data_IF_908683042215
#
_entry.id   IF_908683042215
#
_cell.length_a   1.000
_cell.length_b   1.000
_cell.length_c   1.000
_cell.angle_alpha   90.00
_cell.angle_beta   90.00
_cell.angle_gamma   90.00
#
_symmetry.space_group_name_H-M   'P 1'
#
loop_
_entity.id
_entity.type
_entity.pdbx_description
1 polymer ?
#
# COMPACT_ATOMS: atom_id res chain seq x y z
N UNK A 1 -4.87 -7.73 12.10
CA UNK A 1 -5.09 -7.22 10.75
C UNK A 1 -6.84 -6.75 10.80
N UNK A 2 -6.95 -5.51 10.24
CA UNK A 2 -8.22 -4.71 9.82
C UNK A 2 -9.05 -5.49 8.16
N UNK A 3 -9.82 -6.05 8.33
CA UNK A 3 -11.27 -6.55 7.25
C UNK A 3 -10.97 -4.82 6.67
N UNK A 4 -11.53 -3.80 7.04
CA UNK A 4 -11.02 -2.42 7.39
C UNK A 4 -10.37 -1.68 5.84
N UNK A 5 -9.00 -2.53 6.23
CA UNK A 5 -7.46 -2.31 4.68
C UNK A 5 -7.63 -3.03 4.18
N UNK A 6 -7.82 -4.10 3.83
CA UNK A 6 -8.48 -4.37 2.76
C UNK A 6 -9.26 -4.43 1.80
N UNK A 7 -10.77 -4.30 2.60
CA UNK A 7 -12.08 -3.74 1.98
C UNK A 7 -11.63 -2.17 1.20
N UNK A 8 -10.74 -1.41 1.76
CA UNK A 8 -10.21 -0.03 1.47
C UNK A 8 -9.34 0.22 0.03
N UNK A 9 -8.30 -1.01 0.20
CA UNK A 9 -7.44 -1.14 -1.12
C UNK A 9 -7.76 -1.96 -2.08
N UNK A 10 -8.89 -2.83 -2.01
CA UNK A 10 -9.69 -3.06 -2.86
C UNK A 10 -11.01 -2.58 -3.83
N UNK A 11 -11.25 -0.99 -2.73
CA UNK A 11 -12.49 -0.49 -3.65
C UNK A 11 -11.93 0.33 -4.51
N UNK A 12 -13.03 0.56 -5.60
CA UNK A 12 -12.70 2.17 -6.71
C UNK A 12 -11.51 2.89 -6.22
N UNK A 13 -11.05 3.15 -7.21
CA UNK A 13 -9.79 4.45 -7.50
C UNK A 13 -10.40 5.63 -6.85
N UNK A 14 -12.00 5.84 -6.88
CA UNK A 14 -12.55 7.27 -6.51
C UNK A 14 -12.32 6.68 -4.67
N UNK A 15 -12.99 6.24 -4.44
CA UNK A 15 -12.87 5.99 -3.01
C UNK A 15 -11.39 5.42 -2.28
N UNK A 16 -10.41 4.99 -2.93
CA UNK A 16 -8.77 4.78 -2.62
C UNK A 16 -8.71 6.67 -2.39
N UNK A 17 -8.91 7.50 -3.27
CA UNK A 17 -8.85 8.97 -2.88
C UNK A 17 -8.78 9.52 -2.05
N UNK A 18 -10.57 9.48 -2.09
CA UNK A 18 -10.95 9.62 -0.89
C UNK A 18 -10.01 9.19 0.81
N UNK A 19 -9.87 8.18 0.69
CA UNK A 19 -9.37 7.47 1.78
C UNK A 19 -7.85 8.26 1.99
N UNK A 20 -7.17 8.50 1.12
CA UNK A 20 -5.86 8.73 0.91
C UNK A 20 -5.76 9.92 1.33
N UNK A 21 -7.03 10.99 1.36
CA UNK A 21 -6.77 12.71 1.96
C UNK A 21 -6.75 12.80 3.21
N UNK A 22 -7.69 11.78 3.99
CA UNK A 22 -7.74 11.48 5.23
C UNK A 22 -6.18 10.51 6.16
N UNK A 23 -5.45 10.00 4.96
CA UNK A 23 -4.40 9.25 5.80
C UNK A 23 -3.58 10.13 6.43
N UNK A 24 -3.27 9.84 7.71
CA UNK A 24 -2.37 10.50 8.47
C UNK A 24 -0.53 10.37 8.22
N UNK A 25 -0.84 8.75 7.96
CA UNK A 25 0.54 8.23 7.72
C UNK A 25 0.76 8.44 5.77
N UNK A 26 1.32 9.23 5.29
CA UNK A 26 2.81 8.71 5.28
C UNK A 26 2.32 7.32 3.90
N UNK A 27 3.03 6.41 4.61
CA UNK A 27 2.95 5.11 3.95
C UNK A 27 1.62 4.79 3.37
N UNK A 28 0.59 4.66 4.26
CA UNK A 28 -0.68 4.35 4.20
C UNK A 28 -1.10 5.45 2.90
N UNK A 29 -1.12 6.61 2.80
CA UNK A 29 -1.13 7.30 1.62
C UNK A 29 -0.83 6.99 0.55
N UNK A 30 0.26 6.88 0.47
CA UNK A 30 1.22 6.15 -0.73
C UNK A 30 0.42 4.87 -1.29
N UNK A 31 0.57 4.10 -0.30
CA UNK A 31 -0.46 2.75 -0.61
C UNK A 31 -1.61 3.09 -1.52
N UNK A 32 -2.52 3.76 -0.76
CA UNK A 32 -4.11 3.97 -1.51
C UNK A 32 -3.72 4.31 -2.88
N UNK A 33 -2.87 5.52 -3.10
CA UNK A 33 -2.33 5.76 -4.50
C UNK A 33 -1.95 5.20 -5.65
N UNK A 34 -1.44 3.80 -5.28
CA UNK A 34 -0.72 3.36 -5.83
C UNK A 34 -1.70 2.73 -6.90
N UNK A 35 -1.36 2.06 -8.35
CA UNK A 35 -2.12 1.35 -9.17
C UNK A 35 -2.89 -0.17 -8.79
N UNK A 36 -3.88 -0.20 -9.12
CA UNK A 36 -4.84 -1.43 -8.70
C UNK A 36 -3.98 -2.31 -8.33
N UNK A 37 -3.02 -2.90 -9.24
CA UNK A 37 -2.20 -4.03 -9.03
C UNK A 37 -1.80 -4.02 -8.02
N UNK A 38 -0.77 -2.79 -8.01
CA UNK A 38 0.20 -2.55 -6.50
C UNK A 38 -0.73 -2.80 -5.15
N UNK A 39 -1.99 -2.74 -5.30
CA UNK A 39 -2.85 -2.72 -4.03
C UNK A 39 -3.26 -3.94 -3.61
N UNK A 40 -3.72 -4.88 -4.84
CA UNK A 40 -4.12 -6.24 -4.85
C UNK A 40 -2.76 -6.92 -4.52
N UNK A 41 -1.36 -6.58 -5.12
CA UNK A 41 -0.24 -7.60 -4.50
C UNK A 41 -0.16 -7.67 -3.02
N UNK A 42 -0.33 -6.62 -2.41
CA UNK A 42 -0.10 -6.03 -1.18
C UNK A 42 -1.16 -6.47 -0.30
N UNK A 43 -2.28 -6.35 -0.75
CA UNK A 43 -3.63 -7.45 0.23
C UNK A 43 -3.47 -8.98 0.29
N UNK A 44 -2.81 -9.09 -1.39
CA UNK A 44 -2.63 -10.96 -1.18
C UNK A 44 -1.56 -11.54 -0.64
N UNK A 45 -0.14 -10.69 -0.57
CA UNK A 45 0.70 -11.25 0.03
C UNK A 45 1.33 -10.45 0.96
N UNK A 46 0.91 -9.68 1.65
CA UNK A 46 1.11 -9.16 2.87
C UNK A 46 0.07 -9.30 3.97
N UNK A 47 -1.29 -8.68 3.39
CA UNK A 47 -2.34 -8.46 4.68
C UNK A 47 -2.94 -10.49 4.45
N UNK A 48 -3.24 -10.88 3.48
CA UNK A 48 -3.71 -12.02 3.52
C UNK A 48 -2.89 -13.20 4.50
N UNK A 49 -1.30 -13.04 4.25
CA UNK A 49 -0.46 -13.42 5.24
C UNK A 49 -0.48 -13.76 6.42
N UNK A 50 -0.94 -12.78 6.80
CA UNK A 50 -0.64 -11.95 8.68
C UNK A 50 -0.13 -10.71 8.63
N UNK A 51 0.64 -9.79 7.64
CA UNK A 51 0.59 -8.61 7.88
C UNK A 51 1.80 -8.57 8.82
N UNK A 52 2.70 -9.40 8.72
CA UNK A 52 3.69 -8.97 9.93
C UNK A 52 4.42 -7.93 8.72
N UNK A 53 6.13 -7.61 10.13
CA UNK A 53 6.75 -6.37 9.00
C UNK A 53 7.57 -7.15 8.11
N UNK A 54 7.85 -8.10 8.46
CA UNK A 54 8.45 -9.13 7.02
C UNK A 54 8.04 -9.17 6.00
N UNK A 55 6.60 -9.28 6.07
CA UNK A 55 5.90 -9.66 4.95
C UNK A 55 5.93 -8.42 4.18
N UNK A 56 5.91 -7.33 5.15
CA UNK A 56 5.55 -5.53 4.11
C UNK A 56 7.21 -5.58 3.78
N UNK A 57 8.08 -6.39 4.02
CA UNK A 57 9.83 -5.77 3.93
C UNK A 57 9.70 -6.74 2.65
N UNK A 58 9.43 -7.87 3.10
CA UNK A 58 9.83 -8.81 1.94
C UNK A 58 9.11 -8.19 0.44
N UNK A 59 7.48 -8.02 0.58
CA UNK A 59 6.95 -7.62 -0.57
C UNK A 59 8.04 -5.85 -1.16
N UNK A 60 8.28 -5.09 -0.15
CA UNK A 60 8.50 -4.17 -0.85
C UNK A 60 9.82 -4.34 -1.69
N UNK A 61 10.84 -4.74 -1.31
CA UNK A 61 12.12 -5.39 -1.85
C UNK A 61 11.83 -5.78 -2.69
N UNK A 62 10.56 -6.78 -3.93
CA UNK A 62 10.32 -7.70 -4.33
C UNK A 62 9.44 -7.01 -5.23
N UNK A 63 8.99 -5.67 -5.20
CA UNK A 63 8.73 -4.88 -6.43
C UNK A 63 8.98 -4.09 -7.08
N UNK A 64 8.81 -4.18 -8.66
CA UNK A 64 8.97 -3.20 -9.61
C UNK A 64 9.98 -1.99 -9.31
N UNK A 65 10.89 -1.65 -9.90
CA UNK A 65 11.81 -0.46 -9.48
C UNK A 65 11.27 0.75 -9.40
N UNK A 66 9.98 1.03 -10.28
CA UNK A 66 9.40 2.04 -10.22
C UNK A 66 8.61 2.23 -8.68
N UNK A 67 7.86 1.12 -8.34
CA UNK A 67 7.19 1.29 -7.27
C UNK A 67 8.09 1.36 -6.04
N UNK A 68 8.98 1.03 -6.03
CA UNK A 68 10.29 0.92 -4.91
C UNK A 68 11.02 2.65 -5.23
N UNK A 69 11.05 3.28 -6.40
CA UNK A 69 11.76 4.73 -5.97
C UNK A 69 10.54 5.40 -5.86
N UNK A 70 9.38 4.96 -6.18
CA UNK A 70 8.14 6.06 -5.86
C UNK A 70 8.05 5.94 -4.37
N UNK A 71 8.30 4.69 -3.55
CA UNK A 71 7.91 5.16 -1.92
C UNK A 71 9.53 5.82 -1.32
N UNK A 72 10.54 5.81 -1.92
CA UNK A 72 11.79 6.62 -1.05
C UNK A 72 11.55 7.81 -1.78
N UNK A 73 10.92 8.14 -2.47
CA UNK A 73 10.40 9.75 -3.29
C UNK A 73 9.35 9.94 -2.15
N UNK A 74 8.41 9.48 -2.15
CA UNK A 74 7.34 10.08 -1.42
C UNK A 74 6.85 9.63 -0.18
N UNK A 75 7.91 8.56 0.24
CA UNK A 75 7.58 7.81 2.14
C UNK A 75 9.07 8.69 2.35
N UNK A 76 10.16 8.18 2.01
CA UNK A 76 11.72 8.18 2.86
C UNK A 76 12.25 9.43 2.85
N UNK A 77 12.09 9.92 1.82
CA UNK A 77 12.65 11.55 1.38
C UNK A 77 11.79 12.79 1.60
N UNK A 78 10.66 12.59 2.35
CA UNK A 78 10.08 14.01 2.07
C UNK A 78 10.02 14.79 3.46
#
# INVERSE_FOLDING_TARGET
MSRLERTVLLAPKSVRRLAARQAKEPEERWMLLQDRSVCVSFVREVLDAGGSDEDREAWMLLQPEAVRKSYVREVLRR
#
